data_IF_788392052046
#
_entry.id   IF_788392052046
#
_cell.length_a   1.000
_cell.length_b   1.000
_cell.length_c   1.000
_cell.angle_alpha   90.00
_cell.angle_beta   90.00
_cell.angle_gamma   90.00
#
_symmetry.space_group_name_H-M   'P 1'
#
loop_
_entity.id
_entity.type
_entity.pdbx_description
1 polymer ?
#
# COMPACT_ATOMS: atom_id res chain seq x y z
N UNK A 1 -5.59 17.38 17.48
CA UNK A 1 -6.73 16.83 17.43
C UNK A 1 -7.05 17.03 18.48
N UNK A 2 -7.76 18.13 18.57
CA UNK A 2 -8.52 18.78 20.07
C UNK A 2 -9.55 18.28 20.70
N UNK A 3 -10.55 16.95 20.20
CA UNK A 3 -11.51 16.27 21.00
C UNK A 3 -11.16 14.75 21.04
N UNK A 4 -12.06 14.24 22.05
CA UNK A 4 -11.85 12.79 21.96
C UNK A 4 -11.96 12.20 20.99
N UNK A 5 -13.71 12.73 20.17
CA UNK A 5 -13.95 12.20 19.03
C UNK A 5 -12.98 12.84 17.67
N UNK A 6 -12.46 13.71 17.56
CA UNK A 6 -11.74 13.87 16.76
C UNK A 6 -10.48 13.11 16.99
N UNK A 7 -9.81 12.56 18.08
CA UNK A 7 -8.76 11.44 17.92
C UNK A 7 -9.12 9.92 17.56
N UNK A 8 -10.61 9.73 17.93
CA UNK A 8 -11.25 8.63 17.58
C UNK A 8 -11.39 8.32 16.10
N UNK A 9 -11.57 9.81 15.42
CA UNK A 9 -11.84 9.89 13.99
C UNK A 9 -10.39 9.31 13.53
N UNK A 10 -9.55 10.37 13.31
CA UNK A 10 -8.14 9.64 13.24
C UNK A 10 -7.46 8.56 13.42
N UNK A 11 -7.99 8.03 14.64
CA UNK A 11 -7.59 6.78 14.93
C UNK A 11 -8.10 5.53 14.53
N UNK A 12 -9.72 5.75 13.84
CA UNK A 12 -10.46 4.63 12.81
C UNK A 12 -9.68 5.09 11.32
N UNK A 13 -9.03 6.12 11.06
CA UNK A 13 -8.80 6.84 9.69
C UNK A 13 -7.88 5.64 9.50
N UNK A 14 -6.64 6.11 9.91
CA UNK A 14 -5.76 5.43 10.11
C UNK A 14 -5.31 3.98 9.98
N UNK A 15 -6.37 3.39 10.73
CA UNK A 15 -6.92 1.80 10.65
C UNK A 15 -7.44 1.37 9.63
N UNK A 16 -7.85 1.92 9.12
CA UNK A 16 -8.78 2.00 7.80
C UNK A 16 -7.89 1.93 6.70
N UNK A 17 -6.99 2.78 6.40
CA UNK A 17 -6.01 3.34 6.07
C UNK A 17 -4.92 1.49 5.68
N UNK A 18 -4.13 1.82 6.67
CA UNK A 18 -3.15 0.46 6.80
C UNK A 18 -3.50 -0.95 6.29
N UNK A 19 -5.23 -1.17 7.09
CA UNK A 19 -5.59 -2.43 6.87
C UNK A 19 -6.44 -2.65 5.89
N UNK A 20 -6.83 -1.60 4.40
CA UNK A 20 -7.33 -1.79 3.60
C UNK A 20 -6.05 -2.30 2.51
N UNK A 21 -5.48 -1.18 2.72
CA UNK A 21 -3.75 -1.69 1.80
C UNK A 21 -3.18 -3.01 1.83
N UNK A 22 -3.22 -3.25 3.34
CA UNK A 22 -2.58 -4.52 3.83
C UNK A 22 -3.40 -5.61 3.13
N UNK A 23 -4.45 -5.91 3.01
CA UNK A 23 -5.54 -6.86 2.90
C UNK A 23 -5.56 -6.50 1.43
N UNK A 24 -5.29 -5.43 0.96
CA UNK A 24 -5.40 -5.80 -0.64
C UNK A 24 -3.96 -6.80 -1.32
N UNK A 25 -3.31 -6.31 -0.26
CA UNK A 25 -1.86 -7.14 -0.91
C UNK A 25 -1.88 -8.30 -0.79
N UNK A 26 -2.40 -8.90 0.90
CA UNK A 26 -2.68 -10.25 0.95
C UNK A 26 -3.51 -10.61 0.09
N UNK A 27 -4.72 -10.32 -0.56
CA UNK A 27 -5.70 -10.94 -1.48
C UNK A 27 -5.24 -10.79 -2.81
N UNK A 28 -4.20 -10.22 -3.49
CA UNK A 28 -2.93 -10.12 -4.37
C UNK A 28 -2.14 -11.23 -4.61
N UNK A 29 -1.57 -11.41 -3.73
CA UNK A 29 -0.25 -12.35 -3.20
C UNK A 29 -0.91 -13.46 -3.22
N UNK A 30 -2.53 -13.96 -2.36
CA UNK A 30 -3.13 -15.28 -2.15
C UNK A 30 -2.76 -15.36 -3.69
N UNK A 31 -3.67 -14.81 -4.93
CA UNK A 31 -4.32 -15.05 -6.43
C UNK A 31 -2.62 -15.17 -7.33
N UNK A 32 -1.78 -15.48 -6.70
CA UNK A 32 -0.10 -15.13 -7.35
C UNK A 32 -0.12 -14.12 -8.55
N UNK A 33 -0.56 -12.46 -7.88
CA UNK A 33 -0.50 -11.65 -8.63
C UNK A 33 1.00 -11.05 -8.73
N UNK A 34 1.43 -10.67 -9.61
CA UNK A 34 2.82 -10.33 -9.57
C UNK A 34 2.55 -8.53 -8.96
N UNK A 35 3.40 -7.20 -8.94
CA UNK A 35 3.53 -6.17 -8.47
C UNK A 35 2.78 -5.21 -9.37
N UNK A 36 2.34 -4.98 -10.59
CA UNK A 36 1.36 -4.67 -10.98
C UNK A 36 0.24 -4.61 -10.85
N UNK A 37 -0.33 -6.11 -11.06
CA UNK A 37 -1.35 -6.66 -10.75
C UNK A 37 -2.14 -6.34 -9.20
N UNK A 38 -1.03 -6.24 -8.52
CA UNK A 38 -1.19 -5.96 -6.71
C UNK A 38 -1.46 -4.46 -6.80
N UNK A 39 -0.85 -3.60 -7.69
CA UNK A 39 -1.46 -2.06 -7.44
C UNK A 39 -2.37 -1.86 -8.16
N UNK A 40 -2.88 -2.79 -9.10
CA UNK A 40 -4.47 -2.44 -10.00
C UNK A 40 -5.26 -3.01 -9.06
N UNK A 41 -4.90 -3.91 -8.37
CA UNK A 41 -5.91 -4.37 -7.17
C UNK A 41 -6.16 -3.80 -6.08
N UNK A 42 -4.70 -3.18 -5.57
CA UNK A 42 -4.72 -2.17 -4.19
C UNK A 42 -5.91 -0.89 -4.83
N UNK A 43 -5.25 0.23 -5.92
CA UNK A 43 -5.95 1.01 -6.36
C UNK A 43 -7.48 0.49 -6.67
N UNK A 44 -7.81 -0.13 -6.72
CA UNK A 44 -9.65 -0.68 -6.77
C UNK A 44 -10.00 -0.40 -5.56
N UNK A 45 -9.67 -0.51 -4.71
CA UNK A 45 -9.85 -0.89 -3.22
C UNK A 45 -9.57 0.31 -2.41
N UNK A 46 -8.49 1.13 -2.26
CA UNK A 46 -7.96 2.51 -2.08
C UNK A 46 -8.21 3.78 -2.83
N UNK A 47 -8.58 3.91 -3.78
CA UNK A 47 -8.44 4.90 -4.63
C UNK A 47 -10.54 6.03 -4.21
N UNK A 48 -11.60 5.02 -4.11
CA UNK A 48 -12.71 5.47 -3.73
C UNK A 48 -12.39 5.90 -2.22
N UNK A 49 -11.22 5.56 -1.67
CA UNK A 49 -11.65 5.58 0.13
C UNK A 49 -10.46 6.84 0.13
N UNK A 50 -9.23 6.50 -0.26
CA UNK A 50 -7.96 7.77 0.08
C UNK A 50 -7.66 8.18 -1.25
N UNK A 51 -8.35 8.16 -1.87
CA UNK A 51 -7.50 9.01 -3.35
C UNK A 51 -7.61 10.16 -3.08
N UNK A 52 -8.44 10.73 -2.42
CA UNK A 52 -8.56 12.62 -2.18
C UNK A 52 -6.96 12.96 -1.59
N UNK A 53 -6.59 12.15 -0.52
CA UNK A 53 -5.54 12.32 0.49
C UNK A 53 -3.75 13.24 -0.42
N UNK A 54 -3.93 14.09 -0.13
CA UNK A 54 -2.83 15.01 -0.59
C UNK A 54 -0.99 14.22 -1.30
N UNK A 55 -0.94 13.46 -0.34
CA UNK A 55 0.34 12.88 -1.02
C UNK A 55 0.35 11.13 -1.31
N UNK A 56 -1.00 10.77 -1.64
CA UNK A 56 -1.71 9.28 -2.06
C UNK A 56 -1.37 8.72 -3.00
N UNK A 57 -1.41 9.29 -4.00
CA UNK A 57 -0.20 9.41 -5.55
C UNK A 57 1.20 9.11 -5.36
N UNK A 58 1.90 9.63 -4.67
CA UNK A 58 3.49 9.61 -4.62
C UNK A 58 3.79 8.42 -3.45
N UNK A 59 3.11 8.56 -2.46
CA UNK A 59 3.09 7.10 -1.65
C UNK A 59 3.11 5.74 -2.06
N UNK A 60 1.85 5.68 -3.03
CA UNK A 60 1.01 4.52 -3.17
C UNK A 60 2.22 3.81 -4.13
N UNK A 61 2.91 3.55 -4.96
CA UNK A 61 4.06 2.73 -5.08
C UNK A 61 4.74 2.09 -4.33
N UNK A 62 5.32 2.69 -3.18
CA UNK A 62 6.32 2.55 -2.25
C UNK A 62 5.16 1.38 -1.02
N UNK A 63 4.17 2.19 -0.81
CA UNK A 63 3.14 1.41 -0.13
C UNK A 63 2.90 0.37 -0.46
N UNK A 64 2.42 -0.21 -1.51
CA UNK A 64 2.00 -1.48 -2.18
C UNK A 64 3.23 -2.00 -2.04
N UNK A 65 4.38 -1.53 -2.51
CA UNK A 65 5.52 -2.49 -2.65
C UNK A 65 5.93 -3.17 -1.28
N UNK A 66 5.63 -2.87 -0.42
CA UNK A 66 6.19 -2.83 1.24
C UNK A 66 4.93 -3.79 1.66
N UNK A 67 3.66 -3.24 1.04
CA UNK A 67 2.46 -4.65 1.60
C UNK A 67 2.48 -5.97 0.56
N UNK A 68 3.20 -5.75 -0.81
CA UNK A 68 3.29 -7.18 -1.39
C UNK A 68 3.91 -8.16 -0.89
N UNK A 69 5.86 -7.10 -0.63
CA UNK A 69 6.75 -8.10 0.18
C UNK A 69 6.39 -8.53 1.82
N UNK A 70 5.32 -7.83 1.99
CA UNK A 70 5.04 -8.49 3.51
C UNK A 70 4.33 -9.72 3.49
N UNK A 71 3.16 -9.55 2.35
CA UNK A 71 1.90 -10.41 2.02
C UNK A 71 2.75 -11.46 1.46
N UNK A 72 4.21 -11.51 0.91
CA UNK A 72 4.52 -12.80 0.44
C UNK A 72 5.79 -13.47 1.60
N UNK A 73 5.77 -12.85 2.82
CA UNK A 73 6.25 -13.42 3.32
C UNK A 73 7.64 -13.21 3.92
N UNK A 74 7.91 -11.86 3.12
CA UNK A 74 9.09 -11.37 3.46
C UNK A 74 8.91 -9.93 4.85
N UNK A 75 9.23 -10.54 5.96
CA UNK A 75 8.67 -10.20 7.35
C UNK A 75 9.06 -8.86 7.67
N UNK A 76 10.78 -8.77 7.71
CA UNK A 76 11.42 -7.46 7.30
C UNK A 76 11.63 -6.40 5.85
N UNK A 77 11.37 -5.14 6.66
CA UNK A 77 11.88 -4.19 5.27
C UNK A 77 13.06 -4.82 4.58
N UNK A 78 12.93 -4.64 3.71
CA UNK A 78 14.09 -4.45 2.23
C UNK A 78 14.61 -3.67 2.71
N UNK A 79 16.55 -3.09 2.79
CA UNK A 79 16.86 -2.06 2.36
C UNK A 79 16.86 -1.29 1.13
N UNK A 80 16.55 -0.75 1.03
CA UNK A 80 16.05 0.80 0.16
C UNK A 80 17.39 1.13 -0.83
N UNK A 81 17.62 0.34 -1.73
CA UNK A 81 18.74 0.69 -2.98
C UNK A 81 18.38 1.56 -4.27
N UNK A 82 19.32 2.38 -4.82
CA UNK A 82 19.12 2.65 -5.94
C UNK A 82 18.28 1.27 -7.32
N UNK A 83 19.18 0.14 -7.19
CA UNK A 83 19.15 -0.60 -8.26
C UNK A 83 17.47 -1.10 -7.58
N UNK A 84 17.21 -1.10 -6.44
CA UNK A 84 15.70 -1.80 -5.74
C UNK A 84 14.91 -0.71 -6.44
N UNK A 85 14.85 0.44 -6.26
CA UNK A 85 14.13 1.64 -6.92
C UNK A 85 13.83 1.37 -8.33
N UNK A 86 14.94 1.39 -8.97
CA UNK A 86 14.85 1.20 -10.51
C UNK A 86 13.96 0.09 -10.56
N UNK A 87 14.48 -1.32 -10.19
CA UNK A 87 13.38 -2.59 -10.15
C UNK A 87 11.98 -2.37 -9.81
N UNK A 88 11.97 -1.78 -8.94
CA UNK A 88 10.40 -1.78 -8.49
C UNK A 88 9.21 -0.37 -9.70
N UNK A 89 9.90 0.27 -10.23
CA UNK A 89 10.09 1.04 -10.93
C UNK A 89 9.33 0.30 -12.66
N UNK A 90 10.45 -0.14 -12.74
CA UNK A 90 10.01 -1.27 -14.02
C UNK A 90 9.02 -2.19 -13.88
N UNK A 91 8.90 -3.24 -12.88
CA UNK A 91 7.88 -3.50 -12.33
C UNK A 91 6.32 -3.29 -12.50
N UNK A 92 6.44 -1.87 -12.09
CA UNK A 92 5.13 -1.55 -11.93
C UNK A 92 4.72 -0.66 -13.11
N UNK A 93 5.30 -0.53 -14.41
CA UNK A 93 4.93 -0.37 -15.70
C UNK A 93 5.06 -1.22 -16.70
N UNK A 94 5.89 -2.02 -16.51
CA UNK A 94 6.14 -3.62 -17.88
C UNK A 94 4.93 -4.50 -17.65
#
# INVERSE_FOLDING_TARGET
LMTPERVQAGLAYTRDFVSTLFRSAQEAVAKGMDLKATMAHTRHNMDPKFGQVFIYEHCLPFDVTRAHDEASGIRDPRIWTAERDQQMWHALQE
#
